data_IF_347687677849
#
_entry.id   IF_347687677849
#
_cell.length_a   1.000
_cell.length_b   1.000
_cell.length_c   1.000
_cell.angle_alpha   90.00
_cell.angle_beta   90.00
_cell.angle_gamma   90.00
#
_symmetry.space_group_name_H-M   'P 1'
#
loop_
_entity.id
_entity.type
_entity.pdbx_description
1 polymer ?
#
# COMPACT_ATOMS: atom_id res chain seq x y z
N UNK A 1 -0.62 66.34 39.33
CA UNK A 1 -1.76 65.27 39.47
C UNK A 1 -2.78 65.86 38.01
N UNK A 2 -1.81 65.14 36.96
CA UNK A 2 -2.15 64.74 35.59
C UNK A 2 -2.74 63.24 34.85
N UNK A 3 -4.04 62.93 34.87
CA UNK A 3 -4.49 61.53 34.80
C UNK A 3 -4.37 61.39 33.17
N UNK A 4 -3.82 60.29 32.68
CA UNK A 4 -3.89 59.84 31.05
C UNK A 4 -4.93 59.09 31.47
N UNK A 5 -5.20 58.79 30.00
CA UNK A 5 -6.77 58.21 29.30
C UNK A 5 -6.59 56.70 29.12
N UNK A 6 -7.58 55.71 29.56
CA UNK A 6 -6.99 54.35 29.40
C UNK A 6 -6.43 53.64 27.93
N UNK A 7 -5.82 53.08 28.08
CA UNK A 7 -5.33 52.39 26.81
C UNK A 7 -5.91 50.78 26.58
N UNK A 8 -7.04 50.94 25.58
CA UNK A 8 -7.56 49.50 25.03
C UNK A 8 -7.03 48.43 24.58
N UNK A 9 -7.15 47.29 24.80
CA UNK A 9 -6.70 46.36 24.62
C UNK A 9 -6.78 45.78 22.97
N UNK A 10 -6.20 45.67 21.97
CA UNK A 10 -6.52 44.83 21.18
C UNK A 10 -6.53 43.40 20.82
N UNK A 11 -7.91 43.20 21.03
CA UNK A 11 -7.75 41.83 20.18
C UNK A 11 -6.90 41.21 19.34
N UNK A 12 -6.11 40.37 18.62
CA UNK A 12 -5.68 39.89 17.93
C UNK A 12 -6.94 39.05 17.30
N UNK A 13 -7.14 39.05 15.77
CA UNK A 13 -7.93 38.88 15.06
C UNK A 13 -6.96 37.57 14.62
N UNK A 14 -7.79 36.25 13.94
CA UNK A 14 -7.65 35.40 13.51
C UNK A 14 -6.35 34.35 13.27
N UNK A 15 -6.69 33.33 14.12
CA UNK A 15 -5.59 32.13 14.05
C UNK A 15 -6.00 31.58 12.62
N UNK A 16 -5.04 32.45 12.23
CA UNK A 16 -4.81 30.94 10.34
C UNK A 16 -4.75 29.72 11.24
N UNK A 17 -5.76 29.14 10.47
CA UNK A 17 -5.22 27.32 10.17
C UNK A 17 -3.71 27.07 9.49
N UNK A 18 -2.90 26.89 10.11
CA UNK A 18 -1.73 26.66 9.80
C UNK A 18 -1.80 25.42 9.12
N UNK A 19 -2.12 24.68 7.81
CA UNK A 19 -1.93 24.09 7.03
C UNK A 19 -0.52 23.48 7.04
N UNK A 20 -0.22 22.63 7.77
CA UNK A 20 1.26 22.22 7.79
C UNK A 20 1.20 21.52 6.52
N UNK A 21 1.97 21.75 5.04
CA UNK A 21 2.18 21.10 3.95
C UNK A 21 3.49 20.57 4.58
N UNK A 22 3.62 19.36 4.67
CA UNK A 22 4.90 18.55 4.61
C UNK A 22 5.67 18.80 3.31
N UNK A 23 6.79 19.21 4.06
CA UNK A 23 7.56 19.33 2.48
C UNK A 23 7.48 17.91 1.80
N UNK A 24 7.50 18.48 0.15
CA UNK A 24 7.92 17.69 -0.43
C UNK A 24 8.55 16.31 -0.81
N UNK A 25 9.91 16.65 0.30
CA UNK A 25 10.70 15.72 0.28
C UNK A 25 10.08 14.35 1.12
N UNK A 26 9.26 14.62 2.42
CA UNK A 26 8.52 13.95 3.56
C UNK A 26 7.43 12.82 2.76
N UNK A 27 7.65 12.81 1.27
CA UNK A 27 5.82 12.28 0.71
C UNK A 27 7.15 11.04 0.00
N UNK A 28 8.56 11.27 -0.92
CA UNK A 28 8.81 10.07 -1.49
C UNK A 28 9.73 8.63 -0.49
N UNK A 29 10.34 9.08 0.34
CA UNK A 29 10.57 7.69 1.96
C UNK A 29 8.97 8.00 2.83
N UNK A 30 8.87 6.35 2.50
CA UNK A 30 7.69 6.33 4.03
C UNK A 30 8.60 4.81 4.33
N UNK A 31 8.31 4.94 5.88
CA UNK A 31 8.48 3.64 6.86
C UNK A 31 7.85 3.29 7.82
N UNK A 32 7.53 1.91 7.56
CA UNK A 32 7.29 1.34 8.75
C UNK A 32 7.77 0.85 10.25
N UNK A 33 6.83 0.52 11.72
CA UNK A 33 8.08 0.16 12.57
C UNK A 33 7.88 -1.54 12.62
N UNK A 34 9.08 -1.88 13.39
CA UNK A 34 8.34 -3.44 13.79
C UNK A 34 7.02 -3.73 14.02
N UNK A 35 6.49 -4.72 14.56
CA UNK A 35 7.23 -6.00 13.84
C UNK A 35 7.67 -6.20 11.84
N UNK A 36 6.30 -5.47 11.51
CA UNK A 36 6.48 -5.83 10.24
C UNK A 36 7.32 -4.46 9.53
N UNK A 37 8.60 -4.25 9.86
CA UNK A 37 9.14 -2.80 9.22
C UNK A 37 9.83 -2.74 8.73
N UNK A 38 9.39 -1.46 7.24
CA UNK A 38 9.84 -1.73 6.10
C UNK A 38 10.16 -0.14 5.30
N UNK A 39 10.95 0.25 4.87
CA UNK A 39 11.09 1.35 4.30
C UNK A 39 11.05 1.35 2.69
N UNK A 40 10.29 2.31 2.34
CA UNK A 40 9.91 2.60 1.00
C UNK A 40 10.69 3.71 0.66
N UNK A 41 11.62 4.01 -0.44
CA UNK A 41 11.67 5.05 -0.79
C UNK A 41 11.19 5.30 -2.59
N UNK A 42 10.68 6.05 -2.82
CA UNK A 42 10.01 6.42 -4.27
C UNK A 42 10.43 7.56 -4.71
N UNK A 43 11.36 8.32 -4.57
CA UNK A 43 12.17 9.02 -5.18
C UNK A 43 12.91 9.45 -6.58
N UNK A 44 12.83 7.48 -6.77
CA UNK A 44 13.28 7.37 -8.32
C UNK A 44 11.66 7.03 -9.28
N UNK A 45 11.35 7.75 -9.80
CA UNK A 45 10.38 7.38 -10.66
C UNK A 45 10.02 6.48 -12.09
N UNK A 46 9.22 5.42 -11.53
CA UNK A 46 9.06 4.19 -11.85
C UNK A 46 9.61 3.20 -11.16
N UNK A 47 10.45 3.42 -10.24
CA UNK A 47 11.26 2.55 -8.93
C UNK A 47 10.92 2.54 -6.94
N UNK A 48 11.01 1.43 -7.04
CA UNK A 48 10.46 1.41 -5.22
C UNK A 48 11.62 0.46 -4.73
N UNK A 49 12.64 1.31 -4.17
CA UNK A 49 13.42 0.78 -3.14
C UNK A 49 13.60 0.62 -2.04
N UNK A 50 13.07 -0.79 -1.83
CA UNK A 50 12.55 -1.57 -0.25
C UNK A 50 13.55 -2.19 0.34
N UNK A 51 13.39 -1.01 1.59
CA UNK A 51 14.72 -1.67 2.85
C UNK A 51 13.74 -2.41 4.28
N UNK A 52 14.61 -3.70 4.09
CA UNK A 52 13.75 -4.15 5.19
C UNK A 52 14.92 -4.60 6.16
N UNK A 53 14.65 -3.64 7.27
CA UNK A 53 15.76 -4.01 8.54
C UNK A 53 16.08 -5.54 8.81
N UNK A 54 16.47 -5.70 9.89
CA UNK A 54 17.08 -6.87 10.85
C UNK A 54 15.81 -7.28 11.32
N UNK A 55 15.07 -8.37 11.34
CA UNK A 55 13.61 -8.69 12.15
C UNK A 55 12.70 -8.25 11.87
N UNK A 56 12.41 -7.76 10.88
CA UNK A 56 11.49 -7.33 10.04
C UNK A 56 10.89 -8.65 9.80
N UNK A 57 9.53 -8.85 10.27
CA UNK A 57 8.29 -9.58 9.56
C UNK A 57 7.33 -9.37 7.99
N UNK A 58 7.98 -8.48 7.59
CA UNK A 58 7.33 -7.80 6.68
C UNK A 58 7.58 -8.69 5.38
N UNK A 59 6.18 -9.02 4.46
CA UNK A 59 6.49 -9.98 2.99
C UNK A 59 5.28 -8.85 2.31
N UNK A 60 5.96 -9.12 1.08
CA UNK A 60 4.63 -8.41 -0.27
C UNK A 60 3.19 -9.00 -0.24
N UNK A 61 3.35 -10.07 0.80
CA UNK A 61 2.06 -10.60 0.37
C UNK A 61 2.02 -11.62 -1.03
N UNK A 62 1.09 -12.68 -0.69
CA UNK A 62 1.00 -13.89 -1.94
C UNK A 62 -0.33 -12.59 -3.24
N UNK A 63 0.48 -12.17 -4.14
CA UNK A 63 -0.52 -11.60 -4.82
C UNK A 63 -0.10 -12.25 -6.21
N UNK A 64 -0.70 -11.00 -7.05
CA UNK A 64 -0.21 -11.18 -9.50
C UNK A 64 -0.40 -9.52 -9.19
N UNK A 65 -0.37 -9.22 -10.68
CA UNK A 65 -0.73 -8.14 -11.15
C UNK A 65 -1.14 -8.68 -12.35
N UNK A 66 -2.60 -8.00 -13.02
CA UNK A 66 -2.95 -8.36 -14.24
C UNK A 66 -2.53 -7.64 -15.66
N UNK A 67 -1.90 -6.63 -15.44
CA UNK A 67 -1.43 -5.54 -16.53
C UNK A 67 0.25 -5.52 -16.85
N UNK A 68 0.76 -5.66 -15.67
CA UNK A 68 2.03 -5.45 -15.18
C UNK A 68 3.27 -6.99 -15.28
N UNK A 69 4.25 -6.48 -15.94
CA UNK A 69 5.03 -7.88 -14.98
C UNK A 69 6.20 -6.86 -14.27
N UNK A 70 6.67 -7.34 -13.19
CA UNK A 70 7.23 -6.59 -11.80
C UNK A 70 8.66 -7.73 -12.27
N UNK A 71 9.71 -6.81 -11.79
CA UNK A 71 11.30 -6.96 -11.77
C UNK A 71 11.35 -6.96 -9.79
N UNK A 72 12.20 -7.85 -9.74
CA UNK A 72 13.00 -7.38 -8.11
C UNK A 72 14.26 -7.73 -8.36
N UNK A 73 15.10 -6.66 -8.00
CA UNK A 73 16.41 -6.54 -8.55
C UNK A 73 17.20 -6.50 -6.77
N UNK A 74 17.42 -7.55 -6.29
CA UNK A 74 17.99 -7.89 -4.90
C UNK A 74 19.37 -6.77 -5.20
N UNK A 75 19.75 -5.89 -4.28
CA UNK A 75 20.39 -4.95 -4.37
C UNK A 75 21.63 -5.85 -3.04
N UNK A 76 20.40 -5.68 -2.03
CA UNK A 76 21.66 -6.62 -0.86
C UNK A 76 20.98 -7.10 0.30
N UNK A 77 21.62 -8.69 0.87
CA UNK A 77 21.10 -9.39 1.26
C UNK A 77 20.50 -10.49 0.61
N UNK A 78 19.59 -11.19 1.25
CA UNK A 78 19.01 -12.18 0.19
C UNK A 78 17.36 -12.24 0.65
N UNK A 79 16.74 -12.41 -0.46
CA UNK A 79 15.39 -12.65 -0.23
C UNK A 79 15.04 -13.73 -0.41
N UNK A 80 13.52 -14.42 -0.12
CA UNK A 80 12.99 -15.91 -0.47
C UNK A 80 11.39 -14.66 -1.44
N UNK A 81 11.79 -15.71 -2.03
CA UNK A 81 10.55 -15.41 -3.16
C UNK A 81 10.28 -16.80 -3.29
N UNK A 82 8.46 -16.64 -3.61
CA UNK A 82 7.51 -17.28 -4.18
C UNK A 82 7.16 -17.08 -5.31
N UNK A 83 6.79 -17.92 -6.54
CA UNK A 83 6.97 -18.15 -7.82
C UNK A 83 5.71 -19.15 -8.38
N UNK A 84 4.60 -18.91 -7.96
CA UNK A 84 3.68 -20.33 -8.26
C UNK A 84 3.86 -20.58 -7.04
N UNK A 85 3.54 -21.95 -6.93
CA UNK A 85 4.08 -23.18 -5.75
C UNK A 85 5.81 -23.44 -5.61
N UNK A 86 6.36 -22.37 -6.07
CA UNK A 86 7.81 -22.64 -5.68
C UNK A 86 8.57 -21.55 -5.03
N UNK A 87 9.32 -22.26 -3.68
CA UNK A 87 9.99 -21.00 -3.18
C UNK A 87 11.65 -21.42 -3.83
N UNK A 88 12.12 -20.20 -4.02
CA UNK A 88 14.03 -19.77 -4.09
C UNK A 88 14.26 -18.71 -3.53
N UNK A 89 15.36 -18.81 -3.01
CA UNK A 89 16.60 -18.10 -2.47
C UNK A 89 17.02 -17.09 -3.24
N UNK A 90 17.10 -16.06 -3.74
CA UNK A 90 17.99 -15.12 -4.40
C UNK A 90 19.00 -14.40 -3.41
N UNK A 91 20.12 -13.98 -3.89
CA UNK A 91 21.32 -13.08 -2.62
C UNK A 91 21.93 -12.29 -3.85
N UNK A 92 21.79 -11.11 -3.08
CA UNK A 92 23.08 -10.23 -3.54
C UNK A 92 24.61 -10.78 -3.61
N UNK A 93 25.73 -10.46 -4.08
CA UNK A 93 26.90 -10.37 -3.70
C UNK A 93 27.39 -8.95 -4.50
N UNK A 94 28.76 -9.24 -4.33
CA UNK A 94 29.59 -7.90 -3.98
C UNK A 94 29.88 -7.61 -5.66
N UNK A 95 29.65 -6.94 -6.67
CA UNK A 95 29.83 -6.84 -8.16
C UNK A 95 27.94 -7.88 -8.78
N UNK A 96 27.39 -8.14 -7.83
CA UNK A 96 25.88 -9.07 -8.78
C UNK A 96 24.93 -8.92 -7.91
N UNK A 97 23.61 -8.36 -8.69
CA UNK A 97 22.85 -7.67 -8.36
C UNK A 97 21.70 -8.68 -8.77
N UNK A 98 21.26 -9.73 -8.83
CA UNK A 98 20.43 -10.76 -9.61
C UNK A 98 19.16 -10.09 -9.66
N UNK A 99 18.15 -10.22 -10.40
CA UNK A 99 17.06 -9.75 -11.19
C UNK A 99 15.85 -10.73 -11.28
N UNK A 100 14.91 -10.82 -10.74
CA UNK A 100 13.85 -11.43 -10.62
C UNK A 100 12.90 -11.28 -11.16
N UNK A 101 12.21 -11.44 -12.84
CA UNK A 101 11.15 -11.10 -13.64
C UNK A 101 10.47 -11.98 -12.92
N UNK A 102 8.88 -11.08 -12.70
CA UNK A 102 8.01 -11.84 -12.80
C UNK A 102 6.73 -11.62 -13.67
N UNK A 103 6.22 -12.13 -14.36
CA UNK A 103 5.49 -12.64 -15.41
C UNK A 103 4.09 -12.15 -14.70
N UNK A 104 3.36 -11.12 -15.38
CA UNK A 104 2.07 -10.69 -14.96
C UNK A 104 1.13 -11.66 -15.40
N UNK A 105 -0.09 -12.25 -14.22
CA UNK A 105 -0.46 -13.24 -13.72
C UNK A 105 0.03 -14.38 -13.06
N UNK A 106 1.46 -14.21 -12.75
CA UNK A 106 2.10 -15.06 -12.23
C UNK A 106 1.77 -14.40 -10.38
N UNK A 107 1.73 -15.84 -9.75
CA UNK A 107 1.53 -15.57 -8.29
C UNK A 107 3.02 -15.09 -7.75
N UNK A 108 3.21 -14.12 -7.00
CA UNK A 108 4.36 -14.41 -5.94
C UNK A 108 3.90 -13.54 -4.95
N UNK A 109 5.36 -13.93 -4.20
CA UNK A 109 5.84 -13.44 -2.85
C UNK A 109 7.24 -13.13 -2.61
N UNK A 110 7.21 -11.96 -1.86
CA UNK A 110 8.78 -12.00 -1.22
C UNK A 110 8.82 -11.65 -0.08
N UNK A 111 10.11 -12.27 0.75
CA UNK A 111 10.32 -11.75 1.61
C UNK A 111 11.79 -12.12 2.41
N UNK A 112 12.54 -11.46 3.34
CA UNK A 112 13.95 -11.41 3.71
C UNK A 112 14.32 -12.56 3.77
N UNK A 113 15.15 -13.18 3.19
CA UNK A 113 15.47 -15.10 3.16
C UNK A 113 15.68 -15.54 4.83
N UNK A 114 16.20 -14.69 5.57
CA UNK A 114 16.38 -14.96 7.05
C UNK A 114 16.00 -14.06 7.99
N UNK A 115 15.47 -14.10 9.31
CA UNK A 115 14.36 -12.98 10.35
C UNK A 115 15.52 -12.30 10.88
N UNK A 116 17.00 -13.05 11.12
CA UNK A 116 18.47 -12.75 11.70
C UNK A 116 19.17 -12.45 10.92
N UNK A 117 19.05 -12.18 9.82
CA UNK A 117 20.11 -11.90 8.81
C UNK A 117 20.38 -9.99 8.42
N UNK A 118 21.47 -10.00 7.48
CA UNK A 118 21.93 -8.45 7.27
C UNK A 118 20.42 -7.83 6.72
N UNK A 119 20.64 -6.47 6.84
CA UNK A 119 19.52 -5.90 5.95
C UNK A 119 19.29 -6.28 4.66
N UNK A 120 18.14 -5.99 4.24
CA UNK A 120 17.77 -6.75 2.75
C UNK A 120 17.52 -5.63 2.17
N UNK A 121 18.02 -5.04 0.80
CA UNK A 121 17.23 -4.10 -0.24
C UNK A 121 16.90 -4.58 -1.18
N UNK A 122 15.76 -4.24 -2.27
CA UNK A 122 15.44 -4.52 -3.52
C UNK A 122 15.16 -3.42 -4.02
N UNK A 123 15.00 -3.18 -5.20
CA UNK A 123 14.70 -2.42 -6.21
C UNK A 123 13.49 -3.42 -6.81
N UNK A 124 12.39 -1.98 -7.14
CA UNK A 124 11.26 -2.73 -7.20
C UNK A 124 10.73 -2.32 -8.73
N UNK A 125 10.50 -2.47 -9.64
CA UNK A 125 9.86 -1.92 -11.33
C UNK A 125 8.77 -2.72 -11.44
N UNK A 126 7.98 -1.98 -12.56
CA UNK A 126 6.80 -2.63 -13.12
C UNK A 126 7.39 -2.22 -14.72
N UNK A 127 6.92 -3.18 -16.15
CA UNK A 127 6.62 -3.02 -16.79
C UNK A 127 5.07 -3.05 -17.43
N UNK A 128 4.43 -2.26 -18.18
CA UNK A 128 4.69 -0.89 -18.48
C UNK A 128 5.46 -0.35 -17.32
N UNK A 129 6.44 0.70 -17.58
CA UNK A 129 6.88 1.84 -16.41
C UNK A 129 5.93 2.65 -16.22
N UNK A 130 5.06 2.69 -15.56
CA UNK A 130 4.01 4.03 -15.24
C UNK A 130 4.15 4.14 -14.35
N UNK A 131 3.11 5.25 -13.06
CA UNK A 131 3.06 5.83 -11.77
C UNK A 131 2.43 4.95 -10.55
N UNK A 132 2.02 3.96 -11.65
CA UNK A 132 0.55 3.22 -10.45
C UNK A 132 1.54 2.45 -9.69
N UNK A 133 2.61 1.91 -9.48
CA UNK A 133 3.59 1.21 -8.18
C UNK A 133 3.51 2.31 -7.46
N UNK A 134 4.13 3.18 -7.64
CA UNK A 134 4.43 4.58 -6.21
C UNK A 134 3.07 5.12 -5.63
N UNK A 135 2.00 5.13 -6.61
CA UNK A 135 0.33 5.57 -6.50
C UNK A 135 0.11 4.66 -5.27
N UNK A 136 0.08 3.15 -5.22
CA UNK A 136 0.07 1.62 -4.90
C UNK A 136 0.63 2.41 -3.41
N UNK A 137 2.07 2.19 -3.39
CA UNK A 137 2.95 2.41 -2.23
C UNK A 137 2.47 3.43 -1.42
N UNK A 138 2.21 5.18 -1.56
CA UNK A 138 1.53 6.36 -1.08
C UNK A 138 0.06 5.50 -0.31
N UNK A 139 -0.89 5.26 -1.17
CA UNK A 139 -1.98 5.05 -0.57
C UNK A 139 -2.13 3.78 -0.05
N UNK A 140 -1.67 2.56 0.11
CA UNK A 140 -1.56 1.43 0.91
C UNK A 140 -1.10 2.01 1.90
N UNK A 141 0.48 2.78 2.22
CA UNK A 141 1.25 3.23 3.41
C UNK A 141 0.14 4.10 4.17
N UNK A 142 -0.54 5.34 3.24
CA UNK A 142 -1.48 6.34 3.62
C UNK A 142 -2.05 5.58 4.96
N UNK A 143 -2.90 4.61 4.08
CA UNK A 143 -4.68 3.77 4.97
C UNK A 143 -3.50 3.32 6.34
N UNK A 144 -2.44 2.22 6.26
CA UNK A 144 -1.68 1.70 7.30
C UNK A 144 -1.40 2.88 8.13
N UNK A 145 -0.32 3.56 8.07
CA UNK A 145 -0.18 4.61 9.27
C UNK A 145 -1.26 5.55 9.39
N UNK A 146 -1.94 6.17 8.70
CA UNK A 146 -3.20 6.81 8.75
C UNK A 146 -4.71 5.99 9.84
N UNK A 147 -4.23 4.61 10.18
CA UNK A 147 -5.40 4.12 10.71
C UNK A 147 -5.41 4.50 12.47
N UNK A 148 -4.27 4.34 12.99
CA UNK A 148 -4.48 5.01 14.10
C UNK A 148 -5.21 6.27 14.60
N UNK A 149 -4.67 7.37 13.94
CA UNK A 149 -4.92 8.78 13.64
C UNK A 149 -6.42 8.59 13.57
N UNK A 150 -7.54 8.12 12.51
CA UNK A 150 -8.59 7.83 12.40
C UNK A 150 -9.30 7.02 13.22
N UNK A 151 -8.79 6.12 14.24
CA UNK A 151 -9.39 5.74 15.61
C UNK A 151 -9.70 7.12 16.56
N UNK A 152 -8.70 7.86 16.19
CA UNK A 152 -8.66 9.22 17.09
C UNK A 152 -9.91 10.14 16.75
N UNK A 153 -9.99 10.33 15.68
CA UNK A 153 -10.89 11.57 14.71
C UNK A 153 -12.11 11.13 14.26
N UNK A 154 -12.42 9.57 13.76
CA UNK A 154 -13.38 9.50 13.05
C UNK A 154 -14.26 8.34 13.74
N UNK A 155 -14.01 8.23 15.27
CA UNK A 155 -14.37 7.78 16.29
C UNK A 155 -15.78 8.49 16.89
N UNK A 156 -15.12 9.48 17.11
CA UNK A 156 -16.01 10.80 17.55
C UNK A 156 -17.63 10.65 17.39
N UNK A 157 -17.95 10.35 15.93
CA UNK A 157 -19.58 9.58 15.65
C UNK A 157 -19.86 8.25 16.03
N UNK A 158 -19.28 7.64 16.17
CA UNK A 158 -19.12 6.33 17.33
C UNK A 158 -18.66 6.31 18.69
N UNK A 159 -18.49 7.24 19.33
CA UNK A 159 -17.94 7.43 20.80
C UNK A 159 -19.29 6.92 21.42
N UNK A 160 -20.09 6.68 21.31
CA UNK A 160 -21.35 5.93 22.48
C UNK A 160 -20.97 4.50 22.00
N UNK A 161 -20.56 3.99 20.71
CA UNK A 161 -20.12 2.44 20.74
C UNK A 161 -18.97 1.59 21.29
N UNK A 162 -19.37 0.60 22.15
CA UNK A 162 -18.16 -0.04 22.72
C UNK A 162 -17.07 -0.39 22.27
N UNK A 163 -15.85 -0.80 22.70
CA UNK A 163 -14.28 -0.30 22.11
C UNK A 163 -14.03 -1.54 20.92
N UNK A 164 -14.49 -2.56 21.43
CA UNK A 164 -14.64 -3.89 20.50
C UNK A 164 -15.20 -3.68 19.05
N UNK A 165 -16.45 -2.51 18.70
CA UNK A 165 -17.22 -2.37 17.76
C UNK A 165 -16.03 -1.42 16.83
N UNK A 166 -15.52 -0.23 17.99
CA UNK A 166 -14.95 0.82 17.11
C UNK A 166 -13.98 -0.01 16.66
N UNK A 167 -12.97 -0.85 17.30
CA UNK A 167 -11.86 -1.70 16.62
C UNK A 167 -12.42 -2.71 15.11
N UNK A 168 -13.28 -2.94 15.36
CA UNK A 168 -14.37 -3.92 14.25
C UNK A 168 -14.40 -2.80 12.77
N UNK A 169 -15.09 -2.13 13.03
CA UNK A 169 -15.14 -0.82 12.54
C UNK A 169 -14.23 -0.03 11.62
N UNK A 170 -13.26 -0.29 12.57
CA UNK A 170 -11.81 0.47 12.07
C UNK A 170 -10.69 -0.51 11.26
N UNK A 171 -11.09 -1.81 11.34
CA UNK A 171 -10.29 -3.36 10.92
C UNK A 171 -11.17 -2.81 9.23
N UNK A 172 -12.34 -3.26 9.54
CA UNK A 172 -13.35 -3.52 8.35
C UNK A 172 -12.83 -1.87 7.59
N UNK A 173 -12.93 -1.02 7.44
CA UNK A 173 -12.59 0.48 6.67
C UNK A 173 -11.63 0.14 6.38
N UNK A 174 -10.02 -0.18 6.87
CA UNK A 174 -8.88 -0.41 6.37
C UNK A 174 -8.85 -1.61 5.66
N UNK A 175 -9.36 -2.58 5.43
CA UNK A 175 -9.28 -3.56 4.96
C UNK A 175 -10.05 -3.53 3.48
N UNK A 176 -11.76 -2.76 3.98
CA UNK A 176 -12.02 -2.05 2.50
C UNK A 176 -11.68 -0.93 1.64
N UNK A 177 -11.12 0.09 2.52
CA UNK A 177 -9.69 0.77 1.76
C UNK A 177 -8.70 0.16 0.82
N UNK A 178 -8.18 -0.64 1.71
CA UNK A 178 -7.20 -1.99 0.99
C UNK A 178 -7.19 -2.82 -0.65
N UNK A 179 -8.76 -3.06 0.10
CA UNK A 179 -9.10 -3.88 -0.91
C UNK A 179 -9.31 -2.59 -2.55
N UNK A 180 -9.71 -1.34 -2.24
CA UNK A 180 -10.10 -0.83 -2.76
C UNK A 180 -9.14 -0.35 -3.96
N UNK A 181 -8.05 -0.30 -2.93
CA UNK A 181 -6.86 0.07 -4.03
C UNK A 181 -5.76 -0.87 -4.40
N UNK A 182 -6.40 -2.22 -4.04
CA UNK A 182 -5.68 -3.07 -4.84
C UNK A 182 -6.32 -3.67 -6.18
N UNK A 183 -7.85 -2.87 -6.40
CA UNK A 183 -8.46 -3.76 -7.37
C UNK A 183 -7.83 -2.37 -8.28
N UNK A 184 -7.92 -1.34 -7.97
CA UNK A 184 -7.38 -0.24 -8.86
C UNK A 184 -6.26 0.07 -9.26
N UNK A 185 -5.03 -0.52 -8.83
CA UNK A 185 -3.56 -0.21 -8.86
C UNK A 185 -2.93 -1.46 -9.05
N UNK A 186 -3.75 -2.54 -9.89
CA UNK A 186 -3.74 -3.66 -10.34
C UNK A 186 -2.52 -4.69 -9.20
N UNK A 187 -2.78 -4.77 -8.08
CA UNK A 187 -2.16 -5.43 -6.87
C UNK A 187 -3.68 -6.73 -6.17
N UNK A 188 -3.51 -7.62 -6.87
CA UNK A 188 -4.75 -8.57 -6.53
C UNK A 188 -3.87 -9.90 -5.78
N UNK A 189 -4.29 -9.66 -4.85
CA UNK A 189 -4.01 -10.51 -3.25
C UNK A 189 -4.95 -11.91 -3.55
N UNK A 190 -4.06 -13.12 -3.43
CA UNK A 190 -4.50 -14.44 -3.38
C UNK A 190 -4.47 -14.55 -1.76
N UNK A 191 -6.30 -14.92 -1.47
CA UNK A 191 -6.97 -15.03 -0.67
C UNK A 191 -6.90 -16.55 0.09
N UNK A 192 -6.64 -17.31 -0.11
CA UNK A 192 -7.03 -18.93 -0.11
C UNK A 192 -5.94 -19.58 -0.55
N UNK A 193 -5.10 -19.55 -1.66
CA UNK A 193 -4.01 -20.22 -1.87
C UNK A 193 -4.14 -21.57 -2.04
N UNK A 194 -5.79 -22.28 -2.99
CA UNK A 194 -6.29 -23.37 -2.64
C UNK A 194 -5.18 -24.84 -3.23
N UNK A 195 -4.26 -24.37 -4.42
CA UNK A 195 -3.09 -25.55 -4.29
C UNK A 195 -2.38 -25.67 -3.14
N UNK A 196 -1.98 -24.88 -2.04
CA UNK A 196 -1.30 -25.66 -1.09
C UNK A 196 -2.42 -25.78 -0.04
N UNK A 197 -3.61 -25.76 -0.06
CA UNK A 197 -4.23 -26.48 1.06
C UNK A 197 -5.28 -27.91 0.29
N UNK A 198 -4.84 -28.10 -0.54
CA UNK A 198 -5.33 -29.02 -1.42
C UNK A 198 -4.21 -30.20 -1.91
N UNK A 199 -3.46 -30.31 -1.89
CA UNK A 199 -2.26 -30.73 -2.51
C UNK A 199 -2.49 -32.31 -3.67
N UNK A 200 -3.57 -32.50 -2.71
CA UNK A 200 -3.82 -34.13 -3.14
C UNK A 200 -4.97 -34.21 -4.26
N UNK A 201 -6.24 -33.17 -3.93
CA UNK A 201 -7.14 -33.46 -4.37
C UNK A 201 -7.53 -32.80 -6.06
N UNK A 202 -7.57 -33.87 -7.03
CA UNK A 202 -7.68 -33.16 -8.29
C UNK A 202 -6.66 -32.70 -9.10
N UNK A 203 -5.55 -33.24 -9.13
CA UNK A 203 -4.61 -32.58 -10.68
C UNK A 203 -5.41 -31.78 -11.94
N UNK A 204 -6.56 -31.98 -12.38
CA UNK A 204 -7.43 -31.61 -13.25
C UNK A 204 -8.37 -29.76 -12.88
N UNK A 205 -8.05 -29.60 -11.64
CA UNK A 205 -8.79 -28.53 -11.60
C UNK A 205 -7.61 -27.21 -11.64
N UNK A 206 -8.29 -26.51 -12.76
CA UNK A 206 -6.91 -25.29 -12.53
C UNK A 206 -7.27 -24.08 -11.66
N UNK A 207 -6.56 -24.52 -10.33
CA UNK A 207 -6.85 -24.63 -9.09
C UNK A 207 -6.63 -22.75 -9.15
N UNK A 208 -5.51 -22.29 -9.92
CA UNK A 208 -5.24 -21.08 -9.83
C UNK A 208 -6.05 -19.54 -10.72
N UNK A 209 -7.19 -20.25 -11.50
CA UNK A 209 -8.34 -19.67 -12.08
C UNK A 209 -9.55 -19.41 -11.00
N UNK A 210 -9.13 -20.52 -9.61
CA UNK A 210 -10.35 -20.33 -8.47
C UNK A 210 -9.94 -19.46 -7.73
N UNK A 211 -8.97 -19.28 -7.52
CA UNK A 211 -8.45 -18.34 -6.27
C UNK A 211 -8.35 -16.77 -7.49
N UNK A 212 -7.96 -16.76 -8.39
CA UNK A 212 -8.48 -15.41 -9.50
C UNK A 212 -10.41 -14.85 -9.00
N UNK A 213 -10.73 -16.08 -9.19
CA UNK A 213 -12.39 -15.81 -9.63
C UNK A 213 -12.67 -15.07 -8.28
N UNK A 214 -12.13 -16.34 -6.74
CA UNK A 214 -12.69 -15.35 -5.69
C UNK A 214 -11.88 -14.28 -5.34
N UNK A 215 -10.73 -13.62 -5.96
CA UNK A 215 -10.20 -12.61 -5.42
C UNK A 215 -10.81 -11.35 -6.37
N UNK A 216 -11.23 -11.28 -7.55
CA UNK A 216 -11.54 -10.92 -8.68
C UNK A 216 -13.37 -9.98 -7.78
N UNK A 217 -14.54 -11.40 -7.40
CA UNK A 217 -15.36 -11.27 -6.61
C UNK A 217 -15.41 -10.63 -5.24
N UNK A 218 -14.60 -11.15 -4.48
CA UNK A 218 -14.21 -10.21 -3.53
C UNK A 218 -13.61 -8.65 -3.76
N UNK A 219 -12.89 -8.34 -4.60
CA UNK A 219 -12.43 -6.92 -4.61
C UNK A 219 -13.30 -6.00 -5.58
N UNK A 220 -14.08 -6.74 -6.90
CA UNK A 220 -15.65 -6.41 -7.29
C UNK A 220 -16.34 -5.66 -6.27
N UNK A 221 -16.86 -6.61 -5.36
CA UNK A 221 -17.78 -6.15 -3.95
C UNK A 221 -17.20 -5.41 -3.45
N UNK A 222 -15.96 -5.03 -2.92
CA UNK A 222 -15.29 -4.18 -1.83
C UNK A 222 -15.09 -2.88 -2.48
N UNK A 223 -14.98 -3.17 -3.90
CA UNK A 223 -14.42 -2.00 -4.77
C UNK A 223 -16.25 -0.86 -5.25
N UNK A 224 -17.31 -2.14 -5.11
CA UNK A 224 -18.61 -1.36 -5.14
C UNK A 224 -19.56 -0.58 -3.64
N UNK A 225 -18.39 -1.29 -2.78
CA UNK A 225 -18.68 -0.84 -1.31
C UNK A 225 -18.23 0.13 -1.01
N UNK A 226 -16.79 0.24 -1.53
CA UNK A 226 -15.83 1.32 -1.28
C UNK A 226 -16.41 2.61 -1.72
N UNK A 227 -16.71 2.55 -2.90
CA UNK A 227 -17.64 3.15 -3.63
C UNK A 227 -18.81 4.23 -3.12
N UNK A 228 -19.50 3.27 -2.35
CA UNK A 228 -20.80 3.84 -1.95
C UNK A 228 -20.76 3.87 -0.77
N UNK A 229 -19.24 4.03 0.19
CA UNK A 229 -18.99 4.82 1.19
C UNK A 229 -17.77 5.94 0.40
N UNK A 230 -17.74 6.20 -0.23
CA UNK A 230 -16.92 7.56 -0.63
C UNK A 230 -15.47 7.08 -0.62
N UNK A 231 -14.86 5.81 -0.55
CA UNK A 231 -13.56 5.33 -0.13
C UNK A 231 -13.07 5.82 -1.84
N UNK A 232 -11.69 6.23 -1.70
CA UNK A 232 -11.07 6.45 -2.78
C UNK A 232 -10.22 5.77 -3.07
N UNK A 233 -9.56 4.94 -3.88
CA UNK A 233 -8.21 4.30 -4.48
C UNK A 233 -7.19 5.41 -4.14
N UNK A 234 -6.93 6.59 -4.80
CA UNK A 234 -5.67 7.17 -4.76
C UNK A 234 -6.23 8.69 -3.81
N UNK A 235 -5.93 9.02 -3.08
CA UNK A 235 -6.15 9.87 -1.85
C UNK A 235 -5.11 10.94 -2.00
N UNK A 236 -5.00 12.60 -2.32
CA UNK A 236 -4.39 13.35 -2.30
C UNK A 236 -4.11 13.68 -1.08
N UNK A 237 -4.38 13.60 0.24
CA UNK A 237 -3.87 13.26 1.23
C UNK A 237 -2.32 12.30 1.46
N UNK A 238 -2.50 11.69 0.32
CA UNK A 238 -1.10 10.69 0.98
C UNK A 238 -0.04 10.76 -0.52
N UNK A 239 -0.85 11.27 -1.37
CA UNK A 239 -0.24 11.11 -2.92
C UNK A 239 0.32 12.61 -3.48
N UNK A 240 1.61 12.75 -3.74
CA UNK A 240 1.57 14.13 -4.05
C UNK A 240 1.17 14.81 -4.81
N UNK A 241 0.82 15.89 -5.36
CA UNK A 241 -0.06 16.87 -6.02
C UNK A 241 0.37 16.89 -7.38
N UNK A 242 1.25 16.56 -7.91
CA UNK A 242 1.46 16.38 -9.42
C UNK A 242 1.10 15.33 -9.89
N UNK A 243 1.40 13.99 -8.97
CA UNK A 243 1.10 12.39 -9.67
C UNK A 243 -0.34 12.41 -9.12
N UNK A 244 -1.22 12.76 -8.46
CA UNK A 244 -1.84 13.00 -8.28
C UNK A 244 -3.29 13.24 -9.37
N UNK A 245 -3.08 14.75 -9.54
CA UNK A 245 -3.20 15.25 -10.93
C UNK A 245 -3.14 14.96 -11.66
N UNK A 246 -1.81 14.57 -12.36
CA UNK A 246 -1.60 13.62 -13.37
C UNK A 246 -2.27 11.97 -13.20
N UNK A 247 -2.44 11.24 -12.35
CA UNK A 247 -3.52 10.44 -12.11
C UNK A 247 -5.12 10.28 -12.52
N UNK A 248 -5.70 11.77 -11.98
CA UNK A 248 -6.54 12.57 -12.12
C UNK A 248 -7.43 12.97 -13.43
N UNK A 249 -6.50 13.47 -14.08
CA UNK A 249 -6.37 14.03 -15.63
C UNK A 249 -6.56 12.47 -16.92
N UNK A 250 -5.85 11.12 -16.36
CA UNK A 250 -5.75 10.09 -17.35
C UNK A 250 -7.72 9.49 -16.74
N UNK A 251 -8.60 10.49 -17.20
CA UNK A 251 -9.91 9.96 -17.50
C UNK A 251 -10.25 8.84 -17.47
N UNK A 252 -9.68 7.84 -17.99
CA UNK A 252 -9.60 6.58 -18.26
C UNK A 252 -9.72 5.53 -17.03
N UNK A 253 -8.33 6.12 -16.41
CA UNK A 253 -8.09 5.40 -15.01
C UNK A 253 -9.04 6.16 -13.72
N UNK A 254 -9.44 7.67 -13.19
CA UNK A 254 -10.27 7.76 -12.66
C UNK A 254 -11.74 7.22 -12.96
N UNK A 255 -12.49 7.38 -14.07
CA UNK A 255 -13.52 6.22 -14.44
C UNK A 255 -13.61 5.28 -14.05
N UNK A 256 -12.42 4.52 -14.44
CA UNK A 256 -12.41 2.77 -13.74
C UNK A 256 -12.53 2.84 -12.18
N UNK A 257 -12.16 3.71 -11.58
CA UNK A 257 -11.95 3.79 -9.62
C UNK A 257 -13.16 4.66 -9.53
N UNK A 258 -13.74 5.26 -10.20
CA UNK A 258 -15.25 5.75 -9.63
C UNK A 258 -16.45 4.80 -10.40
N UNK A 259 -16.49 3.46 -10.88
CA UNK A 259 -17.57 2.93 -11.50
C UNK A 259 -17.31 1.56 -10.54
N UNK A 260 -16.69 1.37 -9.46
CA UNK A 260 -16.36 -0.23 -9.18
C UNK A 260 -16.64 -0.77 -10.35
N UNK A 261 -14.98 -1.57 -10.71
CA UNK A 261 -14.67 -2.56 -11.39
C UNK A 261 -15.14 -4.12 -11.64
#
# INVERSE_FOLDING_TARGET
MTIEPAVTPHLPTSVSAVIIALPVETMSVISRPLPNAVTYDLSMPGHVKITLPRGSAWSSGLHWHETHDEYLRVVQGSIRVRLGNDWRTVAASPGHQPEVKVARLAWHEWRRAEAGGDEVVVVECTEPADADKALFFWNLNGVILGAPGLLERHVAWVSWAPEWLRGWALNFWVTLSLFVIFAALDNFPVFVDVPTLLPHVLQCVPFHKVDQLLSHLTLNLASWLGWAMGIQPVNPKYTPADAYNAWRSDGSRAAKASKGA
#
